data_IF_948268281187
#
_entry.id   IF_948268281187
#
_cell.length_a   1.000
_cell.length_b   1.000
_cell.length_c   1.000
_cell.angle_alpha   90.00
_cell.angle_beta   90.00
_cell.angle_gamma   90.00
#
_symmetry.space_group_name_H-M   'P 1'
#
loop_
_entity.id
_entity.type
_entity.pdbx_description
1 polymer ?
#
# COMPACT_ATOMS: atom_id res chain seq x y z
N UNK A 1 16.50 6.86 -30.06
CA UNK A 1 15.56 6.20 -29.15
C UNK A 1 15.30 6.02 -27.81
N UNK A 2 14.70 7.11 -26.83
CA UNK A 2 14.99 7.12 -25.73
C UNK A 2 14.29 6.48 -24.46
N UNK A 3 14.47 5.71 -23.44
CA UNK A 3 13.18 5.65 -22.16
C UNK A 3 12.82 4.68 -21.67
N UNK A 4 13.43 3.54 -22.09
CA UNK A 4 13.64 2.18 -20.83
C UNK A 4 13.95 2.53 -19.54
N UNK A 5 12.50 3.28 -18.75
CA UNK A 5 13.21 3.61 -17.52
C UNK A 5 12.55 2.58 -16.97
N UNK A 6 13.17 1.41 -16.73
CA UNK A 6 12.52 0.53 -15.57
C UNK A 6 12.47 1.46 -14.48
N UNK A 7 11.98 1.62 -13.46
CA UNK A 7 11.97 1.73 -11.93
C UNK A 7 12.80 0.80 -11.21
N UNK A 8 13.78 0.97 -11.17
CA UNK A 8 15.11 0.26 -10.28
C UNK A 8 14.37 -0.11 -8.92
N UNK A 9 14.33 -1.37 -8.67
CA UNK A 9 13.56 -1.82 -7.39
C UNK A 9 15.22 -1.56 -6.30
N UNK A 10 15.13 -0.10 -5.88
CA UNK A 10 16.74 -0.15 -4.88
C UNK A 10 16.65 -1.13 -3.80
N UNK A 11 17.20 -2.29 -4.03
CA UNK A 11 17.13 -2.72 -2.58
C UNK A 11 17.05 -1.98 -1.08
N UNK A 12 15.95 -2.07 -0.76
CA UNK A 12 15.68 -1.68 0.74
C UNK A 12 15.51 -2.65 1.50
N UNK A 13 17.06 -2.67 2.71
CA UNK A 13 16.88 -3.07 3.49
C UNK A 13 15.66 -2.76 4.29
N UNK A 14 15.58 -4.10 5.58
CA UNK A 14 14.31 -3.64 6.15
C UNK A 14 15.05 -3.01 7.46
N UNK A 15 14.99 -1.80 7.23
CA UNK A 15 15.60 -0.98 7.77
C UNK A 15 14.06 -0.59 8.45
N UNK A 16 14.39 -1.04 9.96
CA UNK A 16 13.00 -0.84 11.17
C UNK A 16 13.22 0.90 11.18
N UNK A 17 12.56 1.44 10.74
CA UNK A 17 12.69 2.60 10.65
C UNK A 17 11.12 3.25 11.92
N UNK A 18 11.68 3.39 13.28
CA UNK A 18 10.30 3.91 14.27
C UNK A 18 10.55 5.31 13.94
N UNK A 19 9.47 5.71 13.40
CA UNK A 19 9.62 7.44 14.13
C UNK A 19 8.56 7.27 15.59
N UNK A 20 9.11 8.25 15.94
CA UNK A 20 8.90 8.71 17.46
C UNK A 20 6.90 9.19 17.42
N UNK A 21 6.55 8.69 18.34
CA UNK A 21 4.93 8.14 18.82
C UNK A 21 4.74 9.93 18.62
N UNK A 22 2.89 9.94 18.02
CA UNK A 22 2.20 10.09 19.09
C UNK A 22 0.69 9.12 19.04
N UNK A 23 0.34 8.80 20.30
CA UNK A 23 -1.02 7.42 20.31
C UNK A 23 -1.03 6.12 20.57
N UNK A 24 -0.20 5.16 21.44
CA UNK A 24 -0.37 3.73 21.41
C UNK A 24 -2.05 3.77 22.09
N UNK A 25 -2.80 3.39 20.80
CA UNK A 25 -4.38 2.75 21.72
C UNK A 25 -4.33 1.77 22.07
N UNK A 26 -3.85 1.37 23.49
CA UNK A 26 -3.50 -0.06 23.84
C UNK A 26 -5.02 -0.66 24.17
N UNK A 27 -5.52 -1.52 23.05
CA UNK A 27 -6.73 -2.74 23.41
C UNK A 27 -6.28 -3.53 24.74
N UNK A 28 -7.53 -4.01 25.03
CA UNK A 28 -7.32 -5.25 26.32
C UNK A 28 -6.40 -6.06 26.35
N UNK A 29 -5.98 -6.67 24.82
CA UNK A 29 -5.40 -7.56 24.10
C UNK A 29 -3.59 -7.24 23.87
N UNK A 30 -3.45 -6.38 24.00
CA UNK A 30 -1.91 -5.70 24.50
C UNK A 30 -1.42 -5.30 22.87
N UNK A 31 -1.80 -5.39 21.65
CA UNK A 31 -1.97 -5.28 20.48
C UNK A 31 -1.84 -3.65 20.24
N UNK A 32 -0.57 -3.21 19.76
CA UNK A 32 -0.42 -1.85 19.90
C UNK A 32 -0.77 -0.94 18.18
N UNK A 33 -1.84 -0.82 18.21
CA UNK A 33 -2.28 -0.56 16.68
C UNK A 33 -2.83 0.95 16.51
N UNK A 34 -1.07 1.46 16.13
CA UNK A 34 -0.68 3.18 15.93
C UNK A 34 -1.81 3.98 14.94
N UNK A 35 -1.86 2.95 13.52
CA UNK A 35 -2.36 4.16 12.43
C UNK A 35 -3.43 4.05 12.55
N UNK A 36 -4.11 4.99 12.20
CA UNK A 36 -5.71 5.23 12.11
C UNK A 36 -6.22 5.91 10.91
N UNK A 37 -6.80 5.47 10.43
CA UNK A 37 -8.14 5.80 9.35
C UNK A 37 -8.41 7.06 9.59
N UNK A 38 -8.04 8.16 9.40
CA UNK A 38 -8.88 9.70 9.57
C UNK A 38 -9.95 10.14 8.41
N UNK A 39 -10.26 9.49 7.60
CA UNK A 39 -11.24 9.47 6.92
C UNK A 39 -12.35 9.18 7.76
N UNK A 40 -13.49 10.72 7.28
CA UNK A 40 -14.76 10.62 8.04
C UNK A 40 -15.49 9.51 7.66
N UNK A 41 -15.61 8.56 8.96
CA UNK A 41 -16.64 7.09 8.89
C UNK A 41 -15.68 6.13 9.04
N UNK A 42 -14.80 6.11 8.55
CA UNK A 42 -13.69 5.07 8.48
C UNK A 42 -13.53 4.07 9.49
N UNK A 43 -13.19 4.48 10.76
CA UNK A 43 -12.71 4.17 11.65
C UNK A 43 -11.98 2.47 11.73
N UNK A 44 -11.08 2.83 10.84
CA UNK A 44 -10.21 1.44 10.77
C UNK A 44 -8.78 1.94 10.92
N UNK A 45 -8.45 0.88 11.81
CA UNK A 45 -6.62 1.19 12.20
C UNK A 45 -5.91 0.07 11.93
N UNK A 46 -4.87 0.31 12.16
CA UNK A 46 -3.43 -0.33 11.52
C UNK A 46 -2.49 -0.56 12.49
N UNK A 47 -1.77 -1.90 12.30
CA UNK A 47 -0.86 -2.15 12.64
C UNK A 47 1.02 -1.32 12.13
N UNK A 48 0.60 -1.09 11.21
CA UNK A 48 1.68 -0.45 10.38
C UNK A 48 1.47 0.83 9.62
N UNK A 49 1.96 1.73 9.31
CA UNK A 49 1.19 3.28 8.40
C UNK A 49 1.29 2.80 7.01
N UNK A 50 2.39 2.08 6.71
CA UNK A 50 2.14 1.47 5.42
C UNK A 50 0.83 0.59 4.85
N UNK A 51 0.17 0.00 6.04
CA UNK A 51 -1.21 -0.26 5.50
C UNK A 51 -2.44 0.26 5.74
N UNK A 52 -2.02 1.34 6.37
CA UNK A 52 -2.99 2.92 6.28
C UNK A 52 -3.00 3.59 4.95
N UNK A 53 -1.85 3.49 4.82
CA UNK A 53 -1.24 4.22 3.36
C UNK A 53 -2.22 3.41 2.58
N UNK A 54 -1.56 1.97 1.99
CA UNK A 54 -2.26 1.27 1.11
C UNK A 54 -4.30 1.26 1.17
N UNK A 55 -4.61 1.37 2.89
CA UNK A 55 -6.04 1.26 2.64
C UNK A 55 -6.60 2.70 2.57
N UNK A 56 -6.21 3.68 2.83
CA UNK A 56 -6.61 5.25 2.13
C UNK A 56 -6.34 4.87 0.41
N UNK A 57 -5.47 4.67 -0.40
CA UNK A 57 -5.71 4.66 -1.45
C UNK A 57 -6.05 3.68 -2.16
N UNK A 58 -6.58 2.30 -1.67
CA UNK A 58 -7.51 1.17 -2.35
C UNK A 58 -8.85 1.55 -2.24
N UNK A 59 -9.34 2.42 -0.94
CA UNK A 59 -10.72 2.76 -0.28
C UNK A 59 -11.30 4.43 -0.90
N UNK A 60 -10.65 4.90 -0.39
CA UNK A 60 -10.52 6.15 -0.53
C UNK A 60 -10.45 7.09 -1.43
N UNK A 61 -9.02 6.64 -2.33
CA UNK A 61 -8.90 7.54 -3.78
C UNK A 61 -8.92 6.75 -4.15
N UNK A 62 -9.29 5.54 -4.59
CA UNK A 62 -9.45 4.56 -5.89
C UNK A 62 -8.36 4.66 -6.55
N UNK A 63 -7.37 4.74 -6.31
CA UNK A 63 -5.98 5.16 -6.82
C UNK A 63 -5.73 3.97 -7.27
N UNK A 64 -5.59 3.57 -8.74
CA UNK A 64 -4.65 2.07 -9.27
C UNK A 64 -3.35 2.77 -10.40
N UNK A 65 -2.40 2.95 -9.49
CA UNK A 65 -1.11 3.21 -10.03
C UNK A 65 -0.36 1.77 -11.05
N UNK A 66 -0.77 1.03 -10.59
CA UNK A 66 -0.33 -0.62 -11.07
C UNK A 66 -1.08 -0.90 -12.52
N UNK A 67 -0.81 -0.61 -14.06
CA UNK A 67 -1.70 -0.50 -14.93
C UNK A 67 -0.87 -2.18 -15.11
N UNK A 68 -1.44 -3.08 -16.22
CA UNK A 68 -1.28 -3.85 -16.36
C UNK A 68 -0.57 -3.57 -17.89
N UNK A 69 0.61 -3.64 -18.73
CA UNK A 69 1.19 -3.09 -19.35
C UNK A 69 0.74 -4.54 -20.77
N UNK A 70 -0.21 -5.56 -20.49
CA UNK A 70 -0.23 -6.42 -21.63
C UNK A 70 -1.26 -6.16 -22.73
N UNK A 71 -0.92 -6.61 -24.14
CA UNK A 71 -1.84 -5.93 -24.57
C UNK A 71 -3.05 -6.02 -25.04
N UNK A 72 -4.40 -5.76 -25.52
CA UNK A 72 -5.75 -5.93 -24.76
C UNK A 72 -6.14 -5.73 -23.69
N UNK A 73 -5.27 -6.19 -22.51
CA UNK A 73 -5.88 -6.71 -21.34
C UNK A 73 -6.69 -5.19 -20.52
N UNK A 74 -5.85 -4.28 -20.90
CA UNK A 74 -6.48 -2.71 -20.24
C UNK A 74 -6.74 -2.58 -18.51
N UNK A 75 -6.19 -3.45 -17.91
CA UNK A 75 -6.92 -3.93 -16.31
C UNK A 75 -5.76 -2.82 -15.44
N UNK A 76 -6.31 -2.33 -14.48
CA UNK A 76 -5.55 -1.43 -13.27
C UNK A 76 -5.64 -2.04 -11.77
N UNK A 77 -4.56 -1.63 -11.32
CA UNK A 77 -4.74 -2.20 -9.82
C UNK A 77 -4.12 -1.17 -8.83
N UNK A 78 -4.99 -1.37 -7.48
CA UNK A 78 -4.15 -0.38 -6.59
C UNK A 78 -2.99 -0.89 -6.21
N UNK A 79 -2.48 -2.30 -6.51
CA UNK A 79 -1.45 -2.93 -5.67
C UNK A 79 -0.98 -3.69 -6.48
N UNK A 80 0.28 -4.04 -6.46
CA UNK A 80 1.63 -4.55 -6.76
C UNK A 80 1.58 -5.96 -6.78
N UNK A 81 0.95 -6.38 -5.63
CA UNK A 81 0.96 -8.05 -5.84
C UNK A 81 -0.29 -8.35 -6.42
N UNK A 82 -1.36 -7.39 -6.59
CA UNK A 82 -3.08 -7.81 -7.68
C UNK A 82 -2.46 -8.21 -8.88
N UNK A 83 -0.88 -6.59 -9.58
CA UNK A 83 -1.19 -7.05 -10.74
C UNK A 83 -0.16 -7.74 -11.00
N UNK A 84 0.98 -8.67 -10.19
CA UNK A 84 1.83 -9.72 -9.97
C UNK A 84 1.00 -10.75 -10.48
N UNK A 85 0.05 -11.13 -9.31
CA UNK A 85 -1.15 -12.00 -9.78
C UNK A 85 -1.91 -12.33 -10.96
N UNK A 86 -2.32 -11.29 -10.99
CA UNK A 86 -2.65 -10.97 -12.23
C UNK A 86 -1.87 -11.10 -13.47
N UNK A 87 -0.44 -10.70 -13.91
CA UNK A 87 0.48 -10.86 -14.86
C UNK A 87 0.53 -12.65 -14.97
N UNK A 88 0.39 -13.64 -14.04
CA UNK A 88 0.37 -15.24 -14.75
C UNK A 88 -0.58 -15.43 -15.36
N UNK A 89 -1.64 -14.77 -15.84
CA UNK A 89 -2.99 -15.11 -16.36
C UNK A 89 -2.55 -14.90 -17.59
N UNK A 90 -2.16 -14.03 -18.34
CA UNK A 90 -1.38 -13.69 -19.52
C UNK A 90 -0.39 -15.03 -19.81
#
# INVERSE_FOLDING_TARGET
APSDMLPQLTKRSRGRQVPTVPSVVEDAAGRSRSYICKVNGCGKCFQRGEHLKRHIRSIHTNEKPYKCNHPGCGKDFSRRDNLFQHTSIH
#
